data_IF_665456276518
#
_entry.id   IF_665456276518
#
_cell.length_a   1.000
_cell.length_b   1.000
_cell.length_c   1.000
_cell.angle_alpha   90.00
_cell.angle_beta   90.00
_cell.angle_gamma   90.00
#
_symmetry.space_group_name_H-M   'P 1'
#
loop_
_entity.id
_entity.type
_entity.pdbx_description
1 polymer ?
#
# COMPACT_ATOMS: atom_id res chain seq x y z
N UNK A 1 18.10 19.02 -17.33
CA UNK A 1 17.16 18.99 -18.76
C UNK A 1 15.72 19.65 -18.32
N UNK A 2 15.48 20.18 -18.89
CA UNK A 2 14.37 20.66 -18.61
C UNK A 2 12.79 19.47 -19.16
N UNK A 3 12.33 19.80 -18.26
CA UNK A 3 10.52 19.29 -18.42
C UNK A 3 9.55 19.56 -18.18
N UNK A 4 8.21 19.51 -18.20
CA UNK A 4 7.05 19.67 -18.07
C UNK A 4 6.88 18.26 -17.09
N UNK A 5 5.64 19.62 -15.87
CA UNK A 5 5.80 18.06 -14.70
C UNK A 5 3.89 18.07 -14.59
N UNK A 6 3.61 16.95 -14.05
CA UNK A 6 2.39 16.65 -13.74
C UNK A 6 1.68 17.89 -13.72
N UNK A 7 1.64 19.10 -13.48
CA UNK A 7 0.86 20.07 -12.95
C UNK A 7 0.90 21.04 -14.36
N UNK A 8 1.54 20.97 -15.17
CA UNK A 8 1.76 21.79 -16.80
C UNK A 8 3.21 23.02 -16.33
N UNK A 9 3.72 22.71 -15.08
CA UNK A 9 4.59 23.72 -14.72
C UNK A 9 5.94 23.35 -15.24
N UNK A 10 7.47 24.37 -16.22
CA UNK A 10 7.88 24.04 -16.79
C UNK A 10 9.68 23.55 -15.14
N UNK A 11 9.76 22.55 -15.36
CA UNK A 11 11.17 21.98 -13.79
C UNK A 11 12.20 22.00 -14.42
N UNK A 12 13.35 22.44 -13.79
CA UNK A 12 14.62 21.46 -14.58
C UNK A 12 14.78 20.31 -13.42
N UNK A 13 15.47 19.60 -13.97
CA UNK A 13 15.77 18.09 -13.32
C UNK A 13 17.22 17.70 -13.35
N UNK A 14 17.51 16.69 -12.81
CA UNK A 14 18.90 16.22 -13.33
C UNK A 14 19.24 15.56 -13.49
N UNK A 15 18.45 14.34 -13.33
CA UNK A 15 18.33 12.99 -14.15
C UNK A 15 16.89 12.48 -14.06
N UNK A 16 16.56 11.54 -15.05
CA UNK A 16 15.25 10.30 -15.31
C UNK A 16 15.82 8.90 -15.66
N UNK A 17 14.89 8.17 -14.74
CA UNK A 17 15.33 6.82 -14.61
C UNK A 17 14.16 6.27 -14.47
N UNK A 18 14.38 4.76 -15.14
CA UNK A 18 13.38 3.85 -14.85
C UNK A 18 13.77 3.32 -13.28
N UNK A 19 12.55 3.00 -12.50
CA UNK A 19 12.49 2.50 -11.47
C UNK A 19 11.94 1.19 -10.96
N UNK A 20 12.40 0.03 -11.35
CA UNK A 20 12.50 -1.30 -11.27
C UNK A 20 11.38 -1.78 -10.23
N UNK A 21 11.25 -1.26 -9.14
CA UNK A 21 10.22 -1.27 -7.80
C UNK A 21 9.11 -0.84 -8.26
N UNK A 22 8.98 0.14 -9.17
CA UNK A 22 7.75 0.97 -9.21
C UNK A 22 7.75 0.93 -10.36
N UNK A 23 7.20 0.16 -11.43
CA UNK A 23 6.73 -0.18 -13.14
C UNK A 23 5.45 0.93 -13.15
N UNK A 24 5.64 1.48 -14.09
CA UNK A 24 4.57 2.56 -14.58
C UNK A 24 5.21 4.00 -14.60
N UNK A 25 5.84 4.27 -13.87
CA UNK A 25 6.58 5.35 -12.94
C UNK A 25 7.87 6.26 -13.53
N UNK A 26 8.15 7.28 -13.84
CA UNK A 26 9.56 7.41 -13.92
C UNK A 26 9.98 8.27 -12.83
N UNK A 27 11.30 8.31 -12.22
CA UNK A 27 11.93 8.33 -11.13
C UNK A 27 12.77 9.43 -11.68
N UNK A 28 12.10 10.85 -11.32
CA UNK A 28 13.02 12.23 -11.60
C UNK A 28 14.02 12.56 -10.41
N UNK A 29 15.08 12.90 -10.75
CA UNK A 29 15.80 13.44 -9.84
C UNK A 29 16.01 15.14 -9.75
N UNK A 30 15.84 15.57 -8.52
CA UNK A 30 16.02 17.05 -8.73
C UNK A 30 16.83 17.37 -7.52
N UNK A 31 17.20 18.40 -7.97
CA UNK A 31 18.21 19.04 -7.64
C UNK A 31 18.73 20.95 -7.78
N UNK A 32 18.23 21.29 -6.05
CA UNK A 32 18.72 22.65 -6.16
C UNK A 32 19.87 23.14 -4.82
N UNK A 33 20.45 24.37 -4.80
CA UNK A 33 21.78 24.86 -3.92
C UNK A 33 21.19 24.16 -2.66
N UNK A 34 19.56 23.99 -2.09
CA UNK A 34 19.12 23.47 -0.84
C UNK A 34 19.20 22.95 -0.26
N UNK A 35 18.18 21.15 -1.31
CA UNK A 35 18.00 20.03 -1.39
C UNK A 35 18.07 19.55 -2.80
N UNK A 36 18.00 17.74 -2.07
CA UNK A 36 17.76 16.75 -3.50
C UNK A 36 17.08 16.17 -3.13
N UNK A 37 15.97 16.13 -4.41
CA UNK A 37 14.78 14.80 -3.91
C UNK A 37 14.23 14.22 -5.52
N UNK A 38 13.84 13.23 -5.10
CA UNK A 38 12.85 12.57 -5.83
C UNK A 38 11.65 12.66 -6.31
N UNK A 39 11.10 12.20 -7.61
CA UNK A 39 9.54 12.75 -7.82
C UNK A 39 8.99 11.26 -8.65
N UNK A 40 8.45 10.69 -8.60
CA UNK A 40 7.84 9.39 -9.17
C UNK A 40 6.86 10.18 -9.92
N UNK A 41 6.68 10.35 -11.26
CA UNK A 41 5.42 10.34 -12.31
C UNK A 41 5.48 9.38 -13.09
N UNK A 42 3.88 9.19 -12.87
CA UNK A 42 3.49 8.46 -14.12
C UNK A 42 3.49 8.42 -15.80
N UNK A 43 3.67 7.38 -15.91
CA UNK A 43 4.96 7.47 -17.32
C UNK A 43 4.02 7.95 -18.65
N UNK A 44 2.62 7.38 -18.01
CA UNK A 44 1.39 8.24 -19.19
C UNK A 44 1.24 9.57 -18.93
N UNK A 45 1.09 10.32 -17.61
CA UNK A 45 1.07 11.82 -17.63
C UNK A 45 2.58 12.59 -17.86
N UNK A 46 4.05 11.76 -17.45
CA UNK A 46 4.61 12.61 -18.07
C UNK A 46 4.98 12.49 -19.30
N UNK A 47 4.11 11.60 -20.63
CA UNK A 47 4.58 11.61 -21.63
C UNK A 47 3.55 12.46 -22.47
N UNK A 48 2.27 12.75 -21.61
CA UNK A 48 1.50 13.71 -22.63
C UNK A 48 2.05 14.85 -22.06
N UNK A 49 2.71 15.39 -20.70
CA UNK A 49 3.17 16.57 -20.85
C UNK A 49 4.80 17.11 -21.78
N UNK A 50 5.36 16.03 -22.38
CA UNK A 50 6.84 15.53 -22.75
C UNK A 50 7.00 14.87 -23.63
N UNK A 51 6.21 14.76 -24.71
CA UNK A 51 6.02 13.82 -25.72
C UNK A 51 7.61 14.04 -26.57
N UNK A 52 8.36 14.79 -26.64
CA UNK A 52 9.48 14.57 -27.30
C UNK A 52 10.73 13.22 -26.35
N UNK A 53 10.06 13.59 -24.93
CA UNK A 53 10.89 12.29 -24.16
C UNK A 53 10.73 11.00 -23.91
N UNK A 54 10.02 10.53 -24.95
CA UNK A 54 9.84 8.82 -25.01
C UNK A 54 10.41 8.19 -24.64
N UNK A 55 11.83 8.02 -25.95
CA UNK A 55 12.74 7.99 -25.45
C UNK A 55 13.41 7.49 -23.96
N UNK A 56 12.89 8.00 -22.85
CA UNK A 56 12.94 7.46 -21.36
C UNK A 56 12.17 6.56 -20.89
N UNK A 57 11.26 6.42 -21.63
CA UNK A 57 10.27 5.23 -21.18
C UNK A 57 10.23 4.33 -21.95
N UNK A 58 11.22 4.25 -22.92
CA UNK A 58 11.45 2.69 -23.66
C UNK A 58 12.03 1.85 -22.96
N UNK A 59 11.77 0.48 -22.97
CA UNK A 59 11.81 -0.52 -22.35
C UNK A 59 10.96 -0.52 -20.74
N UNK A 60 9.72 0.13 -20.90
CA UNK A 60 8.62 -0.54 -19.54
C UNK A 60 7.81 -1.12 -20.01
N UNK A 61 7.95 -2.02 -19.08
CA UNK A 61 6.25 -2.69 -19.67
C UNK A 61 5.07 -1.80 -18.62
N UNK A 62 4.24 -1.34 -19.17
CA UNK A 62 3.13 -0.89 -18.01
C UNK A 62 2.41 -1.83 -17.23
N UNK A 63 2.63 -1.44 -16.02
CA UNK A 63 1.69 -2.55 -14.92
C UNK A 63 0.43 -2.54 -15.12
N UNK A 64 -0.52 -3.98 -15.16
CA UNK A 64 -1.71 -4.13 -15.63
C UNK A 64 -2.27 -2.91 -14.88
N UNK A 65 -3.59 -2.47 -14.85
CA UNK A 65 -4.26 -1.61 -14.31
C UNK A 65 -4.58 -2.11 -12.57
N UNK A 66 -4.60 -0.95 -12.02
CA UNK A 66 -5.27 -1.72 -10.62
C UNK A 66 -6.71 -2.47 -10.54
N UNK A 67 -6.92 -3.82 -9.77
CA UNK A 67 -8.08 -4.03 -9.38
C UNK A 67 -8.38 -3.91 -8.27
N UNK A 68 -9.87 -3.84 -7.88
CA UNK A 68 -10.75 -4.00 -6.69
C UNK A 68 -12.08 -5.28 -6.92
N UNK A 69 -11.84 -6.07 -6.75
CA UNK A 69 -13.03 -7.00 -6.40
C UNK A 69 -13.24 -7.45 -5.58
N UNK A 70 -14.45 -8.59 -5.57
CA UNK A 70 -15.51 -9.60 -4.52
C UNK A 70 -15.12 -10.49 -4.78
N UNK A 71 -14.45 -11.24 -3.45
CA UNK A 71 -14.21 -13.01 -3.69
C UNK A 71 -15.33 -13.60 -3.61
N UNK A 72 -15.74 -14.48 -5.07
CA UNK A 72 -16.66 -15.46 -5.63
C UNK A 72 -16.68 -16.54 -4.64
N UNK A 73 -15.22 -17.47 -4.96
CA UNK A 73 -14.73 -18.35 -3.79
C UNK A 73 -13.50 -18.00 -3.41
N UNK A 74 -12.67 -18.84 -2.37
CA UNK A 74 -11.26 -19.43 -2.44
C UNK A 74 -11.26 -20.51 -1.72
N UNK A 75 -9.83 -21.29 -1.91
CA UNK A 75 -8.91 -22.29 -1.17
C UNK A 75 -7.57 -21.82 -1.18
N UNK A 76 -7.16 -22.85 -0.25
CA UNK A 76 -6.06 -22.40 0.00
C UNK A 76 -4.95 -21.48 -0.48
N UNK A 77 -4.31 -21.94 -1.87
CA UNK A 77 -3.70 -21.30 -2.29
C UNK A 77 -4.65 -20.74 -4.05
N UNK A 78 -6.05 -20.58 -3.79
CA UNK A 78 -6.27 -19.80 -4.77
C UNK A 78 -7.67 -18.33 -4.31
N UNK A 79 -7.87 -17.86 -4.92
CA UNK A 79 -8.80 -16.40 -5.02
C UNK A 79 -9.20 -16.54 -6.42
N UNK A 80 -10.95 -16.71 -6.05
CA UNK A 80 -11.89 -16.41 -8.01
C UNK A 80 -12.86 -15.20 -7.50
N UNK A 81 -12.73 -14.23 -8.08
CA UNK A 81 -13.94 -13.46 -8.55
C UNK A 81 -14.49 -14.05 -9.67
N UNK A 82 -15.56 -14.76 -10.00
CA UNK A 82 -16.22 -14.84 -11.34
C UNK A 82 -16.71 -13.74 -12.45
N UNK A 83 -16.79 -12.61 -11.57
CA UNK A 83 -17.08 -11.24 -12.47
C UNK A 83 -16.24 -10.46 -13.28
N UNK A 84 -14.91 -11.42 -13.24
CA UNK A 84 -13.62 -10.81 -14.15
C UNK A 84 -13.38 -11.52 -15.36
N UNK A 85 -12.56 -10.10 -16.01
CA UNK A 85 -12.52 -11.18 -17.33
C UNK A 85 -10.94 -11.06 -17.52
N UNK A 86 -9.78 -11.33 -16.98
CA UNK A 86 -8.47 -11.06 -16.86
C UNK A 86 -7.99 -11.43 -17.97
N UNK A 87 -6.74 -10.99 -18.46
CA UNK A 87 -5.89 -11.52 -19.91
C UNK A 87 -5.13 -13.16 -18.30
N UNK A 88 -4.98 -14.23 -18.95
CA UNK A 88 -4.18 -14.88 -18.35
C UNK A 88 -2.79 -14.67 -18.13
N UNK A 89 -2.19 -14.64 -16.82
CA UNK A 89 -0.62 -14.67 -16.44
C UNK A 89 -0.78 -12.73 -16.30
N UNK A 90 -1.81 -11.79 -16.31
CA UNK A 90 -1.15 -10.53 -16.16
C UNK A 90 -0.83 -10.14 -15.36
N UNK A 91 -1.50 -10.89 -13.87
CA UNK A 91 -1.13 -10.16 -12.86
C UNK A 91 -0.18 -11.21 -12.04
N UNK A 92 0.74 -11.93 -12.79
CA UNK A 92 2.08 -12.31 -12.11
C UNK A 92 2.95 -11.85 -11.43
N UNK A 93 3.64 -11.77 -10.54
CA UNK A 93 4.66 -11.09 -9.55
C UNK A 93 4.00 -9.97 -8.84
N UNK A 94 2.47 -9.57 -9.09
CA UNK A 94 1.63 -8.61 -8.32
C UNK A 94 0.90 -8.67 -7.05
N UNK A 95 1.09 -8.15 -5.98
CA UNK A 95 0.71 -8.08 -4.37
C UNK A 95 -0.91 -8.57 -4.86
N UNK A 96 -1.87 -9.57 -4.09
CA UNK A 96 -3.29 -9.24 -4.05
C UNK A 96 -3.13 -9.07 -2.73
N UNK A 97 -3.87 -8.33 -2.28
CA UNK A 97 -4.33 -7.96 -0.63
C UNK A 97 -5.73 -7.81 -0.62
N UNK A 98 -6.48 -8.57 0.82
CA UNK A 98 -7.87 -8.31 1.02
C UNK A 98 -7.71 -6.98 1.94
N UNK A 99 -8.79 -6.71 1.76
CA UNK A 99 -9.16 -5.05 1.31
C UNK A 99 -10.39 -4.78 3.06
N UNK A 100 -11.13 -6.27 2.76
CA UNK A 100 -12.14 -6.00 3.81
C UNK A 100 -12.81 -7.87 3.65
N UNK A 101 -13.29 -7.76 5.32
CA UNK A 101 -14.19 -9.14 5.00
C UNK A 101 -13.44 -9.99 5.88
N UNK A 102 -13.85 -11.78 5.39
CA UNK A 102 -12.96 -12.67 5.69
C UNK A 102 -11.58 -12.67 5.24
N UNK A 103 -10.42 -12.66 6.30
CA UNK A 103 -9.27 -13.07 6.06
C UNK A 103 -8.53 -11.57 5.47
N UNK A 104 -9.17 -10.50 5.89
CA UNK A 104 -8.98 -8.86 5.59
C UNK A 104 -7.46 -8.68 6.18
N UNK A 105 -6.77 -7.82 5.77
CA UNK A 105 -5.33 -7.27 6.44
C UNK A 105 -3.88 -8.55 5.63
N UNK A 106 -4.64 -9.61 4.82
CA UNK A 106 -3.69 -10.59 4.32
C UNK A 106 -2.78 -10.42 2.73
N UNK A 107 -2.18 -10.25 2.40
CA UNK A 107 -1.17 -10.33 1.27
C UNK A 107 -0.38 -11.40 0.79
N UNK A 108 -0.95 -11.89 -0.89
CA UNK A 108 0.14 -12.75 -1.15
C UNK A 108 0.62 -11.94 -2.72
N UNK A 109 1.50 -12.27 -3.36
CA UNK A 109 1.94 -12.39 -4.52
C UNK A 109 1.02 -13.55 -5.43
N UNK A 110 0.81 -13.03 -6.54
CA UNK A 110 0.31 -13.63 -7.55
C UNK A 110 1.08 -14.44 -8.24
N UNK A 111 1.29 -15.84 -8.09
CA UNK A 111 1.90 -16.62 -9.26
C UNK A 111 1.54 -16.79 -10.68
N UNK A 112 0.29 -17.02 -10.87
CA UNK A 112 -0.01 -16.49 -12.45
C UNK A 112 -2.05 -16.53 -12.00
N UNK A 113 -2.63 -16.07 -12.91
CA UNK A 113 -3.70 -15.63 -12.97
C UNK A 113 -4.66 -16.15 -14.49
N UNK A 114 -5.63 -16.67 -14.25
CA UNK A 114 -6.93 -17.07 -15.41
C UNK A 114 -7.72 -15.77 -15.56
N UNK A 115 -8.52 -16.04 -16.25
CA UNK A 115 -9.41 -14.79 -16.36
C UNK A 115 -10.02 -14.75 -15.25
N UNK A 116 -10.90 -15.46 -14.38
CA UNK A 116 -10.98 -15.15 -12.97
C UNK A 116 -11.25 -15.55 -11.41
N UNK A 117 -9.63 -16.30 -11.83
CA UNK A 117 -8.87 -16.69 -10.73
C UNK A 117 -7.66 -16.09 -10.12
N UNK A 118 -7.11 -16.41 -9.38
CA UNK A 118 -5.50 -15.60 -8.95
C UNK A 118 -4.95 -16.96 -8.32
N UNK A 119 -3.94 -17.93 -8.82
CA UNK A 119 -3.36 -18.83 -8.06
C UNK A 119 -2.10 -17.49 -6.95
N UNK A 120 -1.70 -18.10 -5.66
CA UNK A 120 -0.92 -17.23 -4.80
C UNK A 120 0.20 -18.00 -4.33
N UNK A 121 0.97 -17.75 -4.16
CA UNK A 121 2.00 -17.64 -3.15
C UNK A 121 2.56 -18.54 -2.44
N UNK A 122 1.66 -18.16 -1.40
CA UNK A 122 1.95 -19.40 0.05
C UNK A 122 0.02 -19.03 0.33
N UNK A 123 -0.40 -20.27 1.33
CA UNK A 123 -2.06 -20.22 1.57
C UNK A 123 -2.39 -19.29 2.75
N UNK A 124 -3.35 -19.14 2.43
CA UNK A 124 -4.48 -18.01 3.05
C UNK A 124 -4.23 -18.67 4.77
N UNK A 125 -4.18 -17.99 5.76
CA UNK A 125 -3.98 -17.90 7.29
C UNK A 125 -5.66 -18.46 7.22
N UNK A 126 -6.62 -17.08 6.95
CA UNK A 126 -7.34 -17.13 7.08
C UNK A 126 -8.32 -16.96 5.28
N UNK A 127 -8.97 -18.39 4.81
CA UNK A 127 -8.93 -18.14 3.73
C UNK A 127 -10.31 -17.01 3.23
N UNK A 128 -10.25 -16.11 2.29
CA UNK A 128 -11.61 -15.45 2.37
C UNK A 128 -12.07 -15.99 1.77
N UNK A 129 -13.73 -14.95 1.56
CA UNK A 129 -15.07 -15.83 1.49
C UNK A 129 -15.69 -14.69 0.52
N UNK A 130 -17.17 -14.85 0.19
CA UNK A 130 -17.88 -14.19 -0.58
C UNK A 130 -18.32 -13.21 -0.13
N UNK A 131 -17.92 -12.65 1.17
CA UNK A 131 -17.93 -10.65 2.35
C UNK A 131 -16.92 -10.20 2.06
N UNK A 132 -15.85 -10.98 1.06
CA UNK A 132 -14.77 -10.47 1.05
C UNK A 132 -14.44 -9.59 -0.38
N UNK A 133 -13.43 -8.30 -0.16
CA UNK A 133 -12.57 -7.25 -1.16
C UNK A 133 -11.60 -7.56 -1.54
N UNK A 134 -10.94 -7.41 -2.19
CA UNK A 134 -9.47 -7.58 -2.61
C UNK A 134 -9.13 -6.46 -3.57
N UNK A 135 -8.01 -6.25 -3.30
CA UNK A 135 -7.06 -5.21 -4.48
C UNK A 135 -6.07 -6.02 -5.08
N UNK A 136 -5.56 -5.84 -6.03
CA UNK A 136 -4.56 -5.71 -6.95
C UNK A 136 -3.74 -5.11 -7.51
N UNK A 137 -2.61 -4.78 -6.98
CA UNK A 137 -1.88 -3.53 -7.54
C UNK A 137 -0.26 -3.97 -6.44
N UNK A 138 0.59 -2.86 -7.81
CA UNK A 138 1.84 -3.02 -7.17
C UNK A 138 2.01 -1.92 -6.01
N UNK A 139 1.03 -0.86 -5.95
CA UNK A 139 1.49 -0.17 -5.11
C UNK A 139 0.85 -0.82 -3.40
N UNK A 140 0.51 -1.98 -3.69
CA UNK A 140 0.45 -2.79 -2.19
C UNK A 140 1.73 -3.23 -1.87
N UNK A 141 2.11 -2.32 -0.86
CA UNK A 141 3.45 -2.06 -0.34
C UNK A 141 3.26 -1.86 1.17
N UNK A 142 3.44 -3.39 2.03
CA UNK A 142 2.93 -3.25 3.16
C UNK A 142 1.49 -2.28 3.91
N UNK A 143 0.53 -2.88 3.59
CA UNK A 143 -0.68 -2.67 3.91
C UNK A 143 -1.05 -3.01 5.58
N UNK A 144 -0.54 -1.71 6.27
CA UNK A 144 -0.65 -1.94 7.84
C UNK A 144 -2.18 -1.37 7.80
N UNK A 145 -2.77 -2.69 8.39
CA UNK A 145 -3.44 -2.26 9.16
C UNK A 145 -3.71 -1.63 10.56
N UNK A 146 -3.04 -0.10 9.89
CA UNK A 146 -3.25 0.87 11.10
C UNK A 146 -4.56 1.10 11.98
N UNK A 147 -4.38 0.56 12.82
CA UNK A 147 -4.81 1.38 13.78
C UNK A 147 -6.12 1.81 14.00
N UNK A 148 -7.38 1.26 13.66
CA UNK A 148 -8.49 1.88 13.73
C UNK A 148 -8.97 1.19 14.65
N UNK A 149 -8.46 0.83 15.99
CA UNK A 149 -8.43 0.46 17.14
C UNK A 149 -8.60 1.56 17.77
N UNK A 150 -9.71 1.68 18.92
CA UNK A 150 -9.14 2.76 19.89
C UNK A 150 -8.07 2.06 20.47
N UNK A 151 -6.98 3.19 20.80
CA UNK A 151 -5.37 2.99 21.26
C UNK A 151 -5.95 1.95 22.18
N UNK A 152 -5.39 0.54 22.34
CA UNK A 152 -5.24 -0.25 23.43
C UNK A 152 -4.90 0.57 24.55
N UNK A 153 -5.27 0.36 25.92
CA UNK A 153 -4.88 1.17 26.62
C UNK A 153 -4.31 0.12 26.92
N UNK A 154 -3.06 0.47 27.33
CA UNK A 154 -1.68 -0.47 27.62
C UNK A 154 -2.26 -1.05 29.37
N UNK A 155 -2.69 -2.03 29.56
CA UNK A 155 -3.43 -2.86 30.56
C UNK A 155 -2.12 -2.63 31.91
N UNK A 156 -0.74 -2.79 31.17
CA UNK A 156 0.12 -2.58 32.62
C UNK A 156 0.54 -0.85 32.15
N UNK A 157 0.33 -0.34 31.87
CA UNK A 157 0.16 1.28 31.93
C UNK A 157 -0.91 1.74 33.09
N UNK A 158 -1.97 1.32 32.68
CA UNK A 158 -3.06 1.35 33.82
C UNK A 158 -2.83 0.43 35.21
N UNK A 159 -2.27 -0.83 34.94
CA UNK A 159 -1.89 -1.21 35.91
C UNK A 159 -0.82 -0.70 37.40
N UNK A 160 0.42 -0.05 36.31
CA UNK A 160 1.02 0.36 37.08
C UNK A 160 0.37 1.85 37.70
N UNK A 161 -0.07 2.57 36.92
CA UNK A 161 -1.07 3.88 37.50
C UNK A 161 -1.73 3.69 38.77
N UNK A 162 -2.62 2.33 39.13
CA UNK A 162 -3.56 2.09 39.77
C UNK A 162 -2.60 1.41 40.73
N UNK A 163 -1.61 1.17 40.70
CA UNK A 163 -0.34 0.54 41.81
C UNK A 163 -0.01 1.74 42.70
N UNK A 164 0.73 2.89 41.31
CA UNK A 164 0.67 4.03 42.29
C UNK A 164 -0.04 5.02 43.29
N UNK A 165 -1.08 4.59 42.21
CA UNK A 165 -2.78 5.22 43.03
C UNK A 165 -3.04 4.40 44.51
N UNK A 166 -2.44 3.47 44.68
CA UNK A 166 -2.67 2.66 45.89
C UNK A 166 -1.62 2.99 46.90
N UNK A 167 -0.70 3.16 46.24
CA UNK A 167 1.17 3.38 47.48
C UNK A 167 1.32 5.10 48.13
N UNK A 168 0.29 5.69 47.32
CA UNK A 168 0.61 7.28 47.70
C UNK A 168 -0.19 7.06 49.33
N UNK A 169 0.42 7.87 49.51
CA UNK A 169 -0.08 7.55 51.45
C UNK A 169 -1.69 9.20 51.66
N UNK A 170 -2.28 8.74 52.05
CA UNK A 170 -3.37 9.82 51.99
C UNK A 170 -2.92 10.50 53.32
N UNK A 171 -2.79 11.87 52.55
CA UNK A 171 -2.33 13.47 53.49
C UNK A 171 -3.53 13.18 54.51
N UNK A 172 -3.48 12.96 56.01
CA UNK A 172 -4.26 12.96 56.96
C UNK A 172 -4.23 14.38 57.25
N UNK A 173 -5.87 14.97 56.79
CA UNK A 173 -6.10 16.36 57.32
C UNK A 173 -5.68 16.87 58.89
N UNK A 174 -4.61 17.38 59.11
CA UNK A 174 -4.62 17.77 60.63
C UNK A 174 -5.48 18.77 60.56
N UNK A 175 -6.46 18.45 61.41
CA UNK A 175 -8.02 19.62 62.48
C UNK A 175 -6.87 20.32 63.36
N UNK A 176 -7.37 21.39 62.91
CA UNK A 176 -6.39 22.77 64.07
C UNK A 176 -7.89 22.64 64.75
N UNK A 177 -7.65 22.45 65.83
CA UNK A 177 -8.60 22.91 67.04
C UNK A 177 -8.20 24.67 67.79
N UNK A 178 -8.95 25.17 67.68
CA UNK A 178 -9.08 26.45 68.35
C UNK A 178 -9.46 26.05 69.82
#
# INVERSE_FOLDING_TARGET
>A
MTIIDINGEERNCQSIRLDSGWPGYLKIHFRNEKRSYDQWYPISDFLKNNPNLSHLAEGTTTPPDEVVGIVTSSEDISLTDSNQDWKNNLYSGIPVWISRGNGEGQVRTVVYNNQTTLTIDKKWDNAPDTTSQFIISYNVHNPQVEGNVLPQINQEKLDKKIKVKKTKPKLKKVKLLY
#
